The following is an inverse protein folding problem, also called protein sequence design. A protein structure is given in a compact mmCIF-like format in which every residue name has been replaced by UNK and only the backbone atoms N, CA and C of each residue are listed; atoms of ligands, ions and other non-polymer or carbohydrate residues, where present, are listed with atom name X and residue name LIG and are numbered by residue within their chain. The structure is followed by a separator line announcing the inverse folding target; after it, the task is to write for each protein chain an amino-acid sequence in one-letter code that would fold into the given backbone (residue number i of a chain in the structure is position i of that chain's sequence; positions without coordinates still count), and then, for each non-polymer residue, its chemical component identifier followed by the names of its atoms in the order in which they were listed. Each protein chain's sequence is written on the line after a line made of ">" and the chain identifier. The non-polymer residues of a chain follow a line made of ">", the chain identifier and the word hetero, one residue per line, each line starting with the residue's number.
data_IF_261647624144
#
_entry.id   IF_261647624144
#
_cell.length_a   1.000
_cell.length_b   1.000
_cell.length_c   1.000
_cell.angle_alpha   90.00
_cell.angle_beta   90.00
_cell.angle_gamma   90.00
#
_symmetry.space_group_name_H-M   'P 1'
#
loop_
_entity.id
_entity.type
_entity.pdbx_description
1 polymer ?
#
# COMPACT_ATOMS: atom_id res chain seq x y z
N UNK A 1 47.19 -61.90 -5.45
CA UNK A 1 45.77 -61.22 -5.36
C UNK A 1 45.59 -60.50 -4.06
N UNK A 2 45.62 -59.06 -4.66
CA UNK A 2 44.92 -57.98 -3.59
C UNK A 2 44.57 -56.75 -4.16
N UNK A 3 42.81 -56.72 -4.47
CA UNK A 3 42.26 -55.66 -4.63
C UNK A 3 42.50 -54.20 -3.80
N UNK A 4 42.46 -53.41 -3.99
CA UNK A 4 42.67 -51.99 -3.35
C UNK A 4 41.21 -51.43 -3.33
N UNK A 5 40.95 -51.70 -1.95
CA UNK A 5 39.25 -50.83 -1.70
C UNK A 5 39.12 -49.51 -1.50
N UNK A 6 39.01 -48.78 -2.54
CA UNK A 6 39.20 -47.20 -3.20
C UNK A 6 37.66 -47.22 -2.64
N UNK A 7 37.54 -46.13 -1.52
CA UNK A 7 36.64 -45.17 -1.11
C UNK A 7 36.53 -44.12 -1.62
N UNK A 8 35.21 -44.32 -3.03
CA UNK A 8 35.35 -43.03 -3.81
C UNK A 8 34.99 -41.52 -2.45
N UNK A 9 35.53 -40.52 -3.37
CA UNK A 9 34.90 -39.22 -2.51
C UNK A 9 33.11 -39.12 -2.26
N UNK A 10 32.85 -39.60 -3.45
CA UNK A 10 31.26 -39.50 -3.26
C UNK A 10 30.96 -40.20 -1.59
N UNK A 11 31.24 -41.67 -1.80
CA UNK A 11 31.29 -42.38 -0.49
C UNK A 11 31.51 -41.95 0.43
N UNK A 12 32.38 -41.41 0.60
CA UNK A 12 32.83 -40.56 1.53
C UNK A 12 32.06 -39.55 2.30
N UNK A 13 31.35 -38.41 0.85
CA UNK A 13 30.34 -37.83 1.34
C UNK A 13 29.26 -37.81 2.00
N UNK A 14 28.74 -39.21 1.48
CA UNK A 14 27.34 -39.71 1.77
C UNK A 14 27.62 -39.97 2.72
N UNK A 15 28.80 -41.08 3.65
CA UNK A 15 28.53 -41.26 4.95
C UNK A 15 28.93 -40.28 5.93
N UNK A 16 29.41 -38.86 5.46
CA UNK A 16 29.56 -37.48 6.42
C UNK A 16 27.80 -37.33 6.56
N UNK A 17 27.23 -36.87 5.43
CA UNK A 17 26.02 -36.50 5.24
C UNK A 17 25.19 -37.70 6.05
N UNK A 18 25.31 -39.28 5.85
CA UNK A 18 24.21 -40.00 6.80
C UNK A 18 24.60 -39.76 8.10
N UNK A 19 26.01 -40.02 8.98
CA UNK A 19 26.09 -39.65 10.03
C UNK A 19 25.65 -38.15 10.58
N UNK A 20 24.83 -37.83 10.31
CA UNK A 20 24.94 -36.05 10.36
C UNK A 20 23.30 -35.65 9.86
N UNK A 21 22.63 -36.61 9.77
CA UNK A 21 21.14 -36.64 8.92
C UNK A 21 20.23 -36.07 9.41
N UNK A 22 20.20 -36.05 11.15
CA UNK A 22 19.17 -35.41 12.13
C UNK A 22 19.90 -34.36 11.84
N UNK A 23 20.80 -33.94 12.75
CA UNK A 23 21.59 -32.34 12.22
C UNK A 23 20.93 -31.46 10.80
N UNK A 24 21.61 -32.29 9.92
CA UNK A 24 21.11 -31.59 8.77
C UNK A 24 19.52 -31.14 8.28
N UNK A 25 18.61 -31.84 8.57
CA UNK A 25 17.36 -31.99 8.41
C UNK A 25 16.74 -30.52 9.77
N UNK A 26 17.12 -30.70 10.78
CA UNK A 26 16.90 -29.85 11.96
C UNK A 26 17.21 -28.47 11.73
N UNK A 27 18.65 -28.33 11.08
CA UNK A 27 18.85 -26.95 10.50
C UNK A 27 18.26 -26.89 9.22
N UNK A 28 17.59 -27.09 8.09
CA UNK A 28 16.97 -26.94 7.05
C UNK A 28 15.68 -26.50 7.32
N UNK A 29 15.01 -27.70 8.29
CA UNK A 29 13.54 -27.29 9.13
C UNK A 29 13.86 -25.60 9.49
N UNK A 30 14.75 -25.41 10.10
CA UNK A 30 14.98 -24.19 11.25
C UNK A 30 14.91 -22.82 10.13
N UNK A 31 15.65 -22.98 9.14
CA UNK A 31 15.75 -22.45 7.98
C UNK A 31 15.09 -22.05 6.97
N UNK A 32 14.46 -23.04 6.86
CA UNK A 32 12.47 -22.65 6.49
C UNK A 32 12.10 -21.72 7.29
N UNK A 33 11.79 -22.29 8.80
CA UNK A 33 10.84 -21.42 9.33
C UNK A 33 11.21 -20.10 9.52
N UNK A 34 12.75 -19.55 9.77
CA UNK A 34 13.25 -18.06 9.71
C UNK A 34 12.98 -17.84 8.50
N UNK A 35 12.52 -18.50 7.04
CA UNK A 35 12.33 -17.82 5.80
C UNK A 35 10.83 -17.09 5.45
N UNK A 36 10.15 -18.80 5.72
CA UNK A 36 8.58 -18.44 5.88
C UNK A 36 8.17 -17.28 7.19
N UNK A 37 8.69 -16.99 8.12
CA UNK A 37 8.18 -16.18 9.42
C UNK A 37 8.65 -14.74 8.59
N UNK A 38 9.82 -14.87 8.22
CA UNK A 38 10.48 -13.23 7.38
C UNK A 38 9.56 -13.01 6.41
N UNK A 39 9.41 -13.91 5.66
CA UNK A 39 8.25 -13.51 4.19
C UNK A 39 7.03 -13.17 4.79
N UNK A 40 6.49 -14.10 5.79
CA UNK A 40 4.73 -13.53 6.59
C UNK A 40 5.47 -11.94 7.27
N UNK A 41 6.19 -11.95 8.09
CA UNK A 41 5.99 -10.19 8.52
C UNK A 41 6.71 -9.12 7.19
N UNK A 42 7.01 -9.92 5.88
CA UNK A 42 6.94 -8.55 4.69
C UNK A 42 5.46 -8.40 4.15
N UNK A 43 4.43 -9.12 4.19
CA UNK A 43 3.34 -9.70 3.51
C UNK A 43 2.37 -8.36 4.24
N UNK A 44 2.34 -9.07 5.78
CA UNK A 44 1.81 -8.34 6.87
C UNK A 44 1.93 -6.79 6.93
N UNK A 45 2.75 -6.53 6.42
CA UNK A 45 3.61 -4.79 6.21
C UNK A 45 2.37 -4.10 5.44
N UNK A 46 2.86 -4.62 4.13
CA UNK A 46 1.88 -4.34 2.82
C UNK A 46 0.61 -4.47 3.07
N UNK A 47 -0.42 -5.52 3.65
CA UNK A 47 -1.82 -5.33 3.88
C UNK A 47 -2.29 -4.31 4.62
N UNK A 48 -1.84 -3.62 5.34
CA UNK A 48 -1.94 -2.52 6.29
C UNK A 48 -2.10 -1.22 5.39
N UNK A 49 -1.36 -0.97 4.46
CA UNK A 49 -0.91 0.19 3.65
C UNK A 49 -1.79 -0.09 2.42
N UNK A 50 -2.48 -1.21 2.25
CA UNK A 50 -3.08 -1.09 0.75
C UNK A 50 -4.82 -0.80 1.67
N UNK A 51 -4.69 -1.70 2.83
CA UNK A 51 -6.38 -1.31 2.86
C UNK A 51 -6.31 0.33 2.88
N UNK A 52 -5.45 1.33 3.85
CA UNK A 52 -5.79 2.21 4.42
C UNK A 52 -6.02 3.10 2.84
N UNK A 53 -4.98 3.03 1.79
CA UNK A 53 -4.79 3.65 0.71
C UNK A 53 -6.38 2.97 -0.04
N UNK A 54 -6.90 1.93 -0.23
CA UNK A 54 -8.30 1.97 -0.29
C UNK A 54 -9.86 2.76 0.02
N UNK A 55 -9.38 2.98 1.62
CA UNK A 55 -10.30 3.52 2.32
C UNK A 55 -10.31 5.08 1.56
N UNK A 56 -8.95 5.76 1.46
CA UNK A 56 -8.71 7.04 1.21
C UNK A 56 -9.10 6.99 -0.60
N UNK A 57 -9.31 6.10 -1.12
CA UNK A 57 -9.97 6.09 -2.25
C UNK A 57 -10.78 6.02 -2.36
N UNK A 58 -11.76 5.08 -1.69
CA UNK A 58 -13.00 5.45 -1.45
C UNK A 58 -13.55 6.42 -1.37
N UNK A 59 -13.23 7.31 -0.23
CA UNK A 59 -13.32 8.56 0.26
C UNK A 59 -12.98 9.77 -0.85
N UNK A 60 -12.28 9.57 -1.44
CA UNK A 60 -11.93 10.64 -3.12
C UNK A 60 -12.89 10.39 -3.96
N UNK A 61 -13.29 9.30 -4.32
CA UNK A 61 -14.27 8.52 -4.75
C UNK A 61 -15.84 9.52 -4.91
N UNK A 62 -15.85 9.51 -3.56
CA UNK A 62 -16.86 10.30 -2.63
C UNK A 62 -17.10 11.65 -2.78
N UNK A 63 -16.01 12.37 -3.13
CA UNK A 63 -15.37 14.04 -2.50
C UNK A 63 -15.81 13.89 -4.21
N UNK A 64 -15.77 13.52 -5.15
CA UNK A 64 -16.07 13.42 -7.03
C UNK A 64 -17.53 13.52 -6.78
N UNK A 65 -18.29 12.99 -6.30
CA UNK A 65 -19.84 12.80 -6.24
C UNK A 65 -20.06 13.56 -5.45
N UNK A 66 -19.83 14.43 -4.46
CA UNK A 66 -19.76 15.74 -3.53
C UNK A 66 -19.64 17.00 -4.28
N UNK A 67 -18.59 17.13 -5.25
CA UNK A 67 -18.90 18.03 -6.29
C UNK A 67 -19.56 18.26 -7.04
N UNK A 68 -19.56 16.91 -7.70
CA UNK A 68 -20.67 17.13 -9.35
C UNK A 68 -22.75 17.52 -8.30
N UNK A 69 -22.68 16.68 -7.32
CA UNK A 69 -23.72 17.53 -6.33
C UNK A 69 -24.08 18.79 -6.52
N UNK A 70 -22.99 19.53 -5.57
CA UNK A 70 -22.50 21.17 -5.44
C UNK A 70 -22.57 21.94 -7.07
N UNK A 71 -22.29 20.99 -7.73
CA UNK A 71 -22.37 21.93 -9.29
C UNK A 71 -23.57 22.05 -9.73
N UNK A 72 -24.20 21.02 -9.12
CA UNK A 72 -26.17 20.80 -9.56
C UNK A 72 -26.74 21.89 -8.78
N UNK A 73 -26.53 21.74 -7.80
CA UNK A 73 -27.19 22.57 -6.78
C UNK A 73 -26.79 24.40 -6.98
N UNK A 74 -25.69 24.87 -7.32
CA UNK A 74 -25.13 25.59 -7.23
C UNK A 74 -25.25 26.41 -8.62
N UNK A 75 -25.99 25.67 -9.75
CA UNK A 75 -26.41 25.57 -11.10
C UNK A 75 -27.25 26.88 -11.98
N UNK A 76 -27.90 27.65 -11.00
CA UNK A 76 -28.40 29.27 -11.11
C UNK A 76 -27.59 29.89 -11.14
N UNK A 77 -26.41 29.96 -9.98
CA UNK A 77 -25.34 31.07 -9.54
C UNK A 77 -24.16 30.47 -11.03
N UNK A 78 -23.85 29.16 -11.56
CA UNK A 78 -22.94 29.34 -11.97
C UNK A 78 -23.09 28.74 -13.72
N UNK A 79 -24.41 29.29 -14.23
CA UNK A 79 -25.08 29.02 -15.46
C UNK A 79 -24.65 27.71 -16.34
N UNK A 80 -24.30 26.66 -15.13
CA UNK A 80 -24.08 25.44 -15.57
C UNK A 80 -23.83 24.41 -14.31
N UNK A 81 -24.22 23.25 -14.62
CA UNK A 81 -25.07 22.37 -13.43
C UNK A 81 -23.85 21.33 -13.27
N UNK A 82 -22.94 21.73 -13.92
CA UNK A 82 -21.24 20.09 -13.69
C UNK A 82 -19.98 20.83 -14.03
N UNK A 83 -19.36 20.15 -13.67
CA UNK A 83 -18.01 20.16 -13.55
C UNK A 83 -17.16 19.27 -15.06
N UNK A 84 -16.48 20.44 -15.30
CA UNK A 84 -15.34 19.65 -16.83
C UNK A 84 -15.05 18.22 -16.69
N UNK A 85 -15.05 16.97 -17.20
CA UNK A 85 -15.05 15.68 -16.96
C UNK A 85 -13.11 15.71 -17.12
N UNK A 86 -12.41 16.18 -17.44
CA UNK A 86 -11.07 17.13 -17.45
C UNK A 86 -10.62 17.50 -16.13
N UNK A 87 -11.38 18.34 -15.27
CA UNK A 87 -11.54 18.62 -13.87
C UNK A 87 -11.41 17.35 -12.97
N UNK A 88 -12.60 16.77 -12.63
CA UNK A 88 -13.09 15.67 -12.13
C UNK A 88 -12.22 14.70 -12.28
N UNK A 89 -11.61 14.38 -13.06
CA UNK A 89 -10.43 13.70 -13.86
C UNK A 89 -8.52 14.00 -13.03
N UNK A 90 -8.54 14.93 -12.80
CA UNK A 90 -7.22 15.78 -12.16
C UNK A 90 -7.74 15.34 -11.04
N UNK A 91 -8.39 16.26 -10.23
CA UNK A 91 -9.46 16.07 -8.82
C UNK A 91 -9.31 14.75 -8.43
N UNK A 92 -9.96 13.87 -8.57
CA UNK A 92 -10.11 12.30 -8.63
C UNK A 92 -8.61 11.56 -8.59
N UNK A 93 -7.39 12.22 -9.49
CA UNK A 93 -6.26 11.49 -9.75
C UNK A 93 -5.64 11.62 -8.11
N UNK A 94 -5.39 13.74 -7.87
CA UNK A 94 -4.50 13.82 -6.90
C UNK A 94 -4.41 12.75 -5.50
N UNK A 95 -3.57 12.71 -4.55
CA UNK A 95 -4.26 12.58 -3.37
C UNK A 95 -3.86 13.54 -2.21
N UNK A 96 -5.23 14.13 -1.93
CA UNK A 96 -5.17 15.24 -1.21
C UNK A 96 -4.71 15.03 0.11
N UNK A 97 -5.05 14.04 0.70
CA UNK A 97 -4.43 13.62 1.85
C UNK A 97 -2.99 14.19 2.23
N UNK A 98 -2.02 13.76 1.05
CA UNK A 98 -0.44 13.75 1.21
C UNK A 98 -0.11 15.91 1.47
N UNK A 99 -0.99 16.42 1.08
CA UNK A 99 -0.84 18.08 1.36
C UNK A 99 -1.59 18.71 2.06
N UNK A 100 -1.89 17.91 3.26
CA UNK A 100 -2.97 17.76 5.10
C UNK A 100 -2.15 17.13 5.66
N UNK A 101 -1.99 17.87 7.02
CA UNK A 101 -1.10 17.36 8.23
C UNK A 101 -1.88 15.81 8.39
N UNK A 102 -1.22 15.45 9.13
CA UNK A 102 -1.33 13.77 9.90
C UNK A 102 -2.79 13.90 10.48
N UNK A 103 -2.62 15.41 11.20
CA UNK A 103 -3.76 14.86 12.23
C UNK A 103 -5.21 15.31 11.76
N UNK A 104 -5.55 15.45 10.46
CA UNK A 104 -6.17 16.41 9.98
C UNK A 104 -6.75 15.38 8.63
N UNK A 105 -5.72 14.33 8.37
CA UNK A 105 -6.39 13.77 6.77
C UNK A 105 -7.37 12.72 7.33
N UNK A 106 -8.17 12.21 8.31
CA UNK A 106 -9.45 11.53 8.32
C UNK A 106 -10.55 12.67 7.56
N UNK A 107 -10.45 13.97 7.46
CA UNK A 107 -10.83 15.17 6.97
C UNK A 107 -10.24 15.01 5.49
N UNK A 108 -9.48 14.86 4.80
CA UNK A 108 -8.93 15.21 3.83
C UNK A 108 -9.75 15.60 2.21
N UNK A 109 -10.47 14.77 2.60
CA UNK A 109 -11.70 14.52 1.35
C UNK A 109 -13.30 15.60 1.55
N UNK A 110 -13.39 15.98 3.44
CA UNK A 110 -14.36 16.59 3.31
C UNK A 110 -14.68 17.78 2.48
N UNK A 111 -15.45 17.92 1.99
CA UNK A 111 -15.98 19.40 1.25
C UNK A 111 -16.05 20.95 1.97
N UNK A 112 -14.85 21.04 2.49
CA UNK A 112 -14.64 22.18 3.70
C UNK A 112 -13.17 22.59 3.34
N UNK A 113 -12.65 24.02 3.47
CA UNK A 113 -11.32 24.04 3.58
C UNK A 113 -10.68 23.76 4.99
N UNK A 114 -9.00 23.46 4.90
CA UNK A 114 -8.23 22.70 5.92
C UNK A 114 -7.35 23.31 6.13
N UNK A 115 -6.78 23.88 7.65
CA UNK A 115 -5.29 24.61 7.80
C UNK A 115 -4.50 23.59 7.38
N UNK A 116 -3.20 24.14 7.02
CA UNK A 116 -2.15 23.90 6.43
C UNK A 116 -0.66 24.02 7.12
N UNK A 117 -1.15 25.30 8.05
CA UNK A 117 0.20 25.45 8.72
C UNK A 117 0.57 27.42 8.36
N UNK A 118 1.02 28.04 9.07
CA UNK A 118 1.48 28.92 9.04
C UNK A 118 0.32 30.15 8.57
N UNK A 119 -1.05 30.07 9.22
CA UNK A 119 -1.91 30.93 8.76
C UNK A 119 -2.49 30.52 7.42
N UNK A 120 -1.94 29.81 7.01
CA UNK A 120 -2.79 29.12 5.63
C UNK A 120 -4.12 27.97 5.31
N UNK A 121 -4.32 27.96 4.79
CA UNK A 121 -5.42 27.07 4.08
C UNK A 121 -5.70 26.35 2.94
N UNK A 122 -5.46 24.77 2.82
CA UNK A 122 -6.11 24.10 1.41
C UNK A 122 -7.80 24.41 0.96
N UNK A 123 -7.82 24.75 0.16
CA UNK A 123 -9.21 25.39 -0.75
C UNK A 123 -9.87 24.41 -0.48
N UNK A 124 -11.54 24.70 -0.19
CA UNK A 124 -12.53 23.25 -0.27
C UNK A 124 -13.04 22.48 -1.92
N UNK A 125 -12.64 21.71 -1.61
CA UNK A 125 -12.71 20.60 -2.90
C UNK A 125 -13.38 21.17 -4.06
N UNK A 126 -14.53 21.40 -3.68
CA UNK A 126 -15.83 21.94 -4.91
C UNK A 126 -15.00 23.24 -5.55
N UNK A 127 -14.13 24.32 -4.68
CA UNK A 127 -14.01 25.66 -5.21
C UNK A 127 -12.22 25.28 -5.83
N UNK A 128 -11.98 24.04 -5.77
CA UNK A 128 -10.79 23.83 -6.43
C UNK A 128 -10.82 23.21 -7.85
N UNK A 129 -12.31 22.62 -8.05
CA UNK A 129 -13.04 21.91 -8.86
C UNK A 129 -13.65 23.02 -10.09
N UNK A 130 -14.04 24.33 -9.80
CA UNK A 130 -14.92 25.24 -10.32
C UNK A 130 -14.36 26.15 -11.24
#
# INVERSE_FOLDING_TARGET
>A
MAQQDKITTIDLIRAVLARNRAALAVVISLAAVVLGASLVLLVADRSSVTAVQTELAAERAHMVTTIEAHAKQASTTLGRNYIAPEVLKAVSAVPRHVFVPDRLRADAYADRPLPIGYGQTVSQPFIVAL
#
